data_IF_335650577490
#
_entry.id   IF_335650577490
#
_cell.length_a   1.000
_cell.length_b   1.000
_cell.length_c   1.000
_cell.angle_alpha   90.00
_cell.angle_beta   90.00
_cell.angle_gamma   90.00
#
_symmetry.space_group_name_H-M   'P 1'
#
loop_
_entity.id
_entity.type
_entity.pdbx_description
1 polymer ?
#
# COMPACT_ATOMS: atom_id res chain seq x y z
N UNK A 1 -10.73 0.53 23.39
CA UNK A 1 -10.44 0.32 22.26
C UNK A 1 -8.72 1.18 21.74
N UNK A 2 -8.03 0.96 21.06
CA UNK A 2 -7.18 1.60 20.37
C UNK A 2 -8.03 2.73 18.85
N UNK A 3 -7.65 4.40 19.34
CA UNK A 3 -8.29 4.59 18.32
C UNK A 3 -7.43 4.51 16.89
N UNK A 4 -8.12 4.83 16.03
CA UNK A 4 -7.46 4.99 14.79
C UNK A 4 -6.45 5.28 14.54
N UNK A 5 -5.27 4.31 14.68
CA UNK A 5 -3.64 5.06 13.91
C UNK A 5 -2.59 4.92 15.32
N UNK A 6 -2.38 4.13 15.55
CA UNK A 6 -1.06 3.97 16.32
C UNK A 6 0.16 3.83 15.01
N UNK A 7 1.35 5.15 15.92
CA UNK A 7 2.34 4.86 14.81
C UNK A 7 3.33 3.82 14.95
N UNK A 8 3.80 3.71 13.56
CA UNK A 8 5.11 2.54 13.50
C UNK A 8 5.62 2.91 12.38
N UNK A 9 6.89 2.20 12.05
CA UNK A 9 7.96 2.25 11.09
C UNK A 9 7.68 1.13 10.26
N UNK A 10 7.63 1.65 8.79
CA UNK A 10 8.06 0.35 7.80
C UNK A 10 9.25 0.88 6.96
N UNK A 11 9.72 -0.46 6.50
CA UNK A 11 11.09 -0.32 5.86
C UNK A 11 10.87 -0.73 3.99
N UNK A 12 11.23 -0.13 3.38
CA UNK A 12 10.72 -0.48 1.80
C UNK A 12 11.81 -1.97 1.22
N UNK A 13 11.37 -2.67 0.86
CA UNK A 13 11.87 -3.55 0.40
C UNK A 13 11.88 -3.86 -1.24
N UNK A 14 12.64 -3.71 -2.29
CA UNK A 14 11.91 -4.66 -3.18
C UNK A 14 12.23 -3.19 -4.52
N UNK A 15 11.91 -3.34 -5.46
CA UNK A 15 11.38 -2.34 -6.56
C UNK A 15 9.68 -2.03 -6.74
N UNK A 16 8.97 -3.11 -6.02
CA UNK A 16 7.29 -3.15 -6.52
C UNK A 16 7.03 -1.63 -6.53
N UNK A 17 7.22 -0.57 -5.51
CA UNK A 17 6.40 0.41 -5.41
C UNK A 17 7.27 1.85 -6.32
N UNK A 18 8.63 1.35 -7.28
CA UNK A 18 8.98 2.43 -7.94
C UNK A 18 8.14 3.22 -8.71
N UNK A 19 8.09 4.27 -9.06
CA UNK A 19 9.41 4.96 -8.62
C UNK A 19 8.91 5.67 -7.65
N UNK A 20 8.15 5.84 -6.95
CA UNK A 20 7.29 6.21 -5.45
C UNK A 20 7.50 6.15 -4.16
N UNK A 21 8.00 4.76 -4.00
CA UNK A 21 9.34 4.28 -3.49
C UNK A 21 10.20 3.77 -3.57
N UNK A 22 11.51 3.58 -2.85
CA UNK A 22 12.69 2.69 -3.58
C UNK A 22 12.95 1.62 -2.08
N UNK A 23 13.40 0.96 -2.25
CA UNK A 23 13.93 -0.11 -1.80
C UNK A 23 15.13 0.51 -0.35
N UNK A 24 15.16 0.50 0.92
CA UNK A 24 15.60 1.15 2.16
C UNK A 24 14.78 2.90 2.38
N UNK A 25 13.93 2.90 1.84
CA UNK A 25 13.07 4.34 2.57
C UNK A 25 12.31 3.99 3.58
N UNK A 26 11.98 4.62 4.40
CA UNK A 26 11.66 4.42 5.93
C UNK A 26 10.75 5.71 6.05
N UNK A 27 9.22 5.16 6.24
CA UNK A 27 7.69 5.12 6.32
C UNK A 27 7.82 5.28 7.79
N UNK A 28 6.67 6.41 8.14
CA UNK A 28 5.86 6.38 9.14
C UNK A 28 4.72 5.59 8.30
N UNK A 29 3.83 5.23 9.80
CA UNK A 29 2.59 4.53 8.92
C UNK A 29 1.81 4.76 10.11
N UNK A 30 1.01 4.39 10.32
CA UNK A 30 -0.53 4.63 10.96
C UNK A 30 -1.19 2.34 11.28
N UNK A 31 -0.81 1.96 12.09
CA UNK A 31 -1.46 0.99 12.13
C UNK A 31 -3.13 0.99 12.55
N UNK A 32 -3.96 0.41 12.01
CA UNK A 32 -5.22 0.12 12.32
C UNK A 32 -5.68 1.55 11.54
N UNK A 33 -5.45 2.24 11.08
CA UNK A 33 -6.21 3.41 10.07
C UNK A 33 -6.76 2.98 9.04
N UNK A 34 -7.98 3.75 8.55
CA UNK A 34 -8.76 3.88 7.83
C UNK A 34 -8.13 3.86 6.39
N UNK A 35 -8.43 2.58 5.84
CA UNK A 35 -7.94 2.97 4.24
C UNK A 35 -8.99 3.70 3.45
N UNK A 36 -8.47 4.34 2.53
CA UNK A 36 -9.09 5.39 1.65
C UNK A 36 -8.53 4.75 0.04
N UNK A 37 -9.10 4.81 -1.21
CA UNK A 37 -8.93 4.18 -2.17
C UNK A 37 -7.62 5.40 -2.13
N UNK A 38 -6.60 5.09 -3.18
CA UNK A 38 -5.32 5.65 -3.17
C UNK A 38 -4.26 5.84 -2.91
N UNK A 39 -4.15 5.25 -1.46
CA UNK A 39 -3.47 5.23 -0.37
C UNK A 39 -2.07 4.12 0.01
N UNK A 40 -0.70 4.15 -0.15
CA UNK A 40 0.16 3.70 0.17
C UNK A 40 -0.07 2.59 1.23
N UNK A 41 -0.21 1.52 1.67
CA UNK A 41 -0.60 0.51 2.64
C UNK A 41 0.72 -0.13 2.49
N UNK A 42 0.59 -0.93 3.79
CA UNK A 42 1.38 -1.86 4.79
C UNK A 42 0.17 -3.39 4.44
N UNK A 43 0.73 -4.43 4.38
CA UNK A 43 -0.53 -5.61 3.94
C UNK A 43 0.38 -6.60 4.26
N UNK A 44 -0.08 -7.72 4.70
CA UNK A 44 0.15 -9.29 4.99
C UNK A 44 -0.58 -9.95 3.66
N UNK A 45 0.16 -10.34 2.46
CA UNK A 45 -0.08 -11.12 1.72
C UNK A 45 -0.47 -12.36 2.12
N UNK A 46 -0.67 -13.79 1.13
CA UNK A 46 -1.77 -15.07 1.86
C UNK A 46 -0.68 -15.69 2.16
N UNK A 47 1.10 -15.63 1.46
CA UNK A 47 2.20 -16.12 2.28
C UNK A 47 2.83 -15.86 3.32
N UNK A 48 2.17 -15.01 3.97
CA UNK A 48 2.67 -14.28 5.04
C UNK A 48 3.71 -13.24 5.13
N UNK A 49 3.59 -12.82 3.93
CA UNK A 49 5.22 -11.71 3.32
C UNK A 49 4.23 -10.44 4.31
N UNK A 50 5.36 -9.32 4.32
CA UNK A 50 4.47 -7.93 4.61
C UNK A 50 5.33 -7.22 3.29
N UNK A 51 5.03 -6.89 2.46
CA UNK A 51 4.35 -5.37 1.61
C UNK A 51 3.71 -4.49 1.70
N UNK A 52 4.81 -3.63 0.92
CA UNK A 52 4.33 -2.33 0.68
C UNK A 52 3.22 -2.51 -0.68
N UNK A 53 2.28 -1.64 -0.31
CA UNK A 53 1.55 -1.59 -2.03
C UNK A 53 0.58 -0.14 -2.02
N UNK A 54 0.01 0.07 -2.89
CA UNK A 54 -1.43 0.74 -2.99
C UNK A 54 -2.75 0.29 -3.02
N UNK A 55 -3.43 0.84 -2.32
CA UNK A 55 -4.98 0.11 -2.48
C UNK A 55 -5.66 1.06 -3.29
N UNK A 56 -5.78 0.31 -4.16
CA UNK A 56 -6.31 1.03 -5.40
C UNK A 56 -8.09 1.39 -4.95
N UNK A 57 -8.74 0.29 -4.87
CA UNK A 57 -10.27 -0.05 -4.27
C UNK A 57 -10.48 -1.47 -3.56
N UNK A 58 -11.33 -1.30 -3.46
CA UNK A 58 -12.41 -2.11 -2.43
C UNK A 58 -13.05 -3.71 -3.58
N UNK A 59 -12.90 -4.56 -2.62
CA UNK A 59 -13.44 -5.39 -3.77
C UNK A 59 -13.72 -6.77 -2.60
N UNK A 60 -14.30 -7.49 -2.76
CA UNK A 60 -14.89 -8.30 -2.28
C UNK A 60 -13.96 -10.05 -2.28
N UNK A 61 -12.95 -10.48 -1.15
CA UNK A 61 -12.13 -11.77 -1.43
C UNK A 61 -13.56 -12.63 -2.35
N UNK A 62 -12.49 -13.72 -2.75
CA UNK A 62 -13.17 -15.16 -3.31
C UNK A 62 -13.83 -15.63 -1.62
N UNK A 63 -13.33 -15.51 -0.30
CA UNK A 63 -14.22 -15.56 0.24
C UNK A 63 -15.47 -15.19 0.92
N UNK A 64 -15.78 -14.25 -0.13
CA UNK A 64 -17.27 -13.59 0.07
C UNK A 64 -16.51 -12.08 1.39
N UNK A 65 -16.16 -12.19 2.02
CA UNK A 65 -14.95 -10.46 2.68
C UNK A 65 -14.91 -9.73 1.92
N UNK A 66 -15.22 -8.34 2.25
CA UNK A 66 -14.79 -7.08 2.29
C UNK A 66 -12.83 -7.34 2.09
N UNK A 67 -11.99 -6.79 0.83
CA UNK A 67 -10.86 -6.69 0.70
C UNK A 67 -10.72 -5.03 -0.06
N UNK A 68 -9.05 -5.30 -0.40
CA UNK A 68 -8.88 -4.44 -1.11
C UNK A 68 -7.74 -4.87 -2.18
N UNK A 69 -8.13 -4.16 -3.16
CA UNK A 69 -7.26 -4.49 -4.49
C UNK A 69 -6.47 -3.90 -4.97
N UNK A 70 -4.55 -4.49 -3.98
CA UNK A 70 -4.07 -3.54 -4.04
C UNK A 70 -3.16 -3.90 -5.49
N UNK A 71 -2.13 -2.27 -5.87
CA UNK A 71 -1.43 -2.99 -6.33
C UNK A 71 -0.07 -2.51 -6.33
N UNK A 72 1.19 -2.92 -7.04
CA UNK A 72 2.34 -2.23 -7.01
C UNK A 72 2.30 -1.04 -8.11
N UNK A 73 3.51 0.32 -7.62
CA UNK A 73 3.28 1.35 -8.36
C UNK A 73 4.14 1.33 -9.63
N UNK A 74 4.97 -0.07 -9.64
CA UNK A 74 5.88 -0.84 -10.89
C UNK A 74 4.73 -1.83 -11.15
N UNK A 75 4.23 -1.59 -12.21
CA UNK A 75 3.58 -3.45 -12.38
C UNK A 75 4.54 -4.23 -12.86
N UNK A 76 5.71 -4.39 -13.28
CA UNK A 76 6.76 -5.33 -14.05
C UNK A 76 7.60 -6.16 -12.36
N UNK A 77 7.42 -5.13 -11.49
CA UNK A 77 8.40 -5.93 -10.45
C UNK A 77 6.91 -6.40 -9.26
N UNK A 78 7.62 -7.34 -8.57
CA UNK A 78 6.69 -8.39 -7.21
C UNK A 78 5.00 -8.98 -7.85
N UNK A 79 4.89 -8.92 -6.70
CA UNK A 79 3.12 -9.82 -6.72
C UNK A 79 2.29 -8.87 -6.14
N UNK A 80 1.24 -8.79 -6.45
CA UNK A 80 0.01 -8.24 -6.10
C UNK A 80 -1.68 -8.48 -6.44
N UNK A 81 -2.46 -7.69 -6.52
CA UNK A 81 -3.80 -8.12 -6.38
C UNK A 81 -4.15 -9.20 -7.60
N UNK A 82 -3.39 -8.15 -9.24
CA UNK A 82 -3.50 -9.15 -10.49
C UNK A 82 -3.17 -10.66 -10.63
N UNK A 83 -2.18 -11.10 -9.48
CA UNK A 83 -1.59 -12.29 -9.69
C UNK A 83 -2.38 -13.13 -8.29
N UNK A 84 -2.67 -12.60 -7.02
CA UNK A 84 -3.09 -13.30 -6.53
C UNK A 84 -4.71 -13.19 -5.86
N UNK A 85 -5.36 -11.86 -6.62
CA UNK A 85 -7.02 -11.54 -6.11
C UNK A 85 -6.81 -10.63 -5.17
N UNK A 86 -8.27 -10.11 -4.64
CA UNK A 86 -7.83 -9.13 -3.12
C UNK A 86 -7.50 -9.41 -1.87
N UNK A 87 -7.14 -8.31 -1.66
CA UNK A 87 -6.28 -8.94 0.00
C UNK A 87 -7.39 -8.74 1.01
N UNK A 88 -8.18 -9.32 1.90
CA UNK A 88 -8.91 -9.26 2.68
C UNK A 88 -8.41 -8.21 3.65
N UNK A 89 -9.67 -7.14 4.32
CA UNK A 89 -9.58 -6.41 4.59
C UNK A 89 -8.97 -6.16 6.21
N UNK A 90 -8.76 -7.20 6.56
CA UNK A 90 -8.11 -7.34 7.87
C UNK A 90 -6.47 -7.34 7.83
N UNK A 91 -6.03 -7.80 7.56
CA UNK A 91 -4.86 -8.43 6.71
C UNK A 91 -4.01 -6.95 5.60
N UNK A 92 -4.85 -6.02 5.71
CA UNK A 92 -3.89 -4.57 5.70
C UNK A 92 -3.73 -3.48 6.70
N UNK A 93 -2.91 -3.91 7.15
CA UNK A 93 -2.41 -3.56 8.39
C UNK A 93 -2.21 -2.42 8.72
N UNK A 94 -1.69 -1.20 7.69
CA UNK A 94 -1.47 0.13 7.87
C UNK A 94 -1.73 0.95 7.28
N UNK A 95 -1.18 2.31 7.43
CA UNK A 95 -1.49 3.56 6.46
C UNK A 95 -0.35 3.92 6.22
N UNK A 96 0.90 4.02 5.12
CA UNK A 96 1.96 4.49 5.23
C UNK A 96 1.66 6.57 4.99
N UNK A 97 2.04 6.96 5.82
CA UNK A 97 1.74 8.29 6.03
C UNK A 97 2.76 9.06 5.04
N UNK A 98 4.18 8.90 5.63
CA UNK A 98 5.09 9.47 4.71
C UNK A 98 6.53 8.93 4.69
N UNK A 99 7.47 9.12 3.68
CA UNK A 99 8.61 8.80 3.78
C UNK A 99 9.57 9.89 4.47
N UNK A 100 10.61 9.22 5.25
CA UNK A 100 11.09 9.93 6.74
C UNK A 100 12.46 9.79 6.50
N UNK A 101 12.71 8.99 5.98
CA UNK A 101 14.37 8.57 5.39
C UNK A 101 14.40 7.53 3.85
N UNK A 102 15.38 8.16 2.82
CA UNK A 102 16.28 9.29 3.36
C UNK A 102 15.81 11.03 2.86
N UNK A 103 14.54 10.99 1.80
CA UNK A 103 14.19 12.11 1.67
C UNK A 103 12.61 12.53 2.19
N UNK A 104 12.42 13.12 3.22
CA UNK A 104 11.29 13.58 3.79
C UNK A 104 9.82 13.75 2.34
N UNK A 105 8.98 13.09 2.65
CA UNK A 105 7.72 13.26 1.51
C UNK A 105 6.55 12.56 1.75
N UNK A 106 5.65 13.49 2.11
CA UNK A 106 4.43 12.91 2.49
C UNK A 106 3.48 12.18 1.26
N UNK A 107 3.10 10.46 1.46
CA UNK A 107 2.28 9.80 0.74
C UNK A 107 1.15 10.26 0.78
N UNK A 108 0.38 11.00 0.03
CA UNK A 108 -1.01 11.10 -0.78
C UNK A 108 -1.84 10.01 -0.87
N UNK A 109 -3.21 10.05 -0.84
CA UNK A 109 -3.95 9.50 -1.72
C UNK A 109 -3.82 9.74 -2.93
N UNK A 110 -3.67 8.40 -4.00
CA UNK A 110 -3.53 8.89 -5.73
C UNK A 110 -3.30 7.40 -6.21
N UNK A 111 -3.69 7.84 -7.76
CA UNK A 111 -3.76 6.67 -8.63
C UNK A 111 -2.68 5.67 -9.06
N UNK A 112 -1.65 6.06 -8.39
CA UNK A 112 -0.22 6.25 -8.73
C UNK A 112 0.40 6.82 -9.72
N UNK A 113 1.82 6.54 -10.26
CA UNK A 113 2.63 7.20 -11.33
C UNK A 113 1.80 7.57 -12.70
N UNK A 114 1.16 5.74 -13.17
CA UNK A 114 0.47 5.98 -14.48
C UNK A 114 -0.88 6.73 -14.78
N UNK A 115 -1.65 6.46 -13.64
CA UNK A 115 -2.86 7.37 -13.54
C UNK A 115 -2.69 9.30 -13.27
N UNK A 116 -1.27 9.41 -12.83
CA UNK A 116 -1.10 10.48 -12.81
C UNK A 116 -0.70 11.27 -13.89
N UNK A 117 -0.13 10.71 -15.13
CA UNK A 117 0.33 10.65 -16.21
C UNK A 117 -0.74 10.61 -17.24
N UNK A 118 -1.61 9.79 -16.87
CA UNK A 118 -3.11 9.98 -17.57
C UNK A 118 -3.71 11.29 -17.34
N UNK A 119 -4.05 11.96 -16.13
CA UNK A 119 -4.51 12.98 -15.89
C UNK A 119 -4.67 14.21 -16.31
N UNK A 120 -2.53 14.12 -15.98
CA UNK A 120 -2.32 15.16 -16.87
C UNK A 120 -2.60 15.51 -18.28
N UNK A 121 -3.21 14.71 -18.85
CA UNK A 121 -3.68 14.74 -20.10
C UNK A 121 -5.43 15.75 -20.33
#
# INVERSE_FOLDING_TARGET
MPGPGRPGWALVRGASMAPTLRGGDRLLVLHGARVVPGRVVVARLPDGTLAVKRAVERRTTAGGSPGWWLLSDDPSVGVDSRHRGPVAEDQVLAVALCRVWPRPCLLRAGAGPDAAASRAL
#
